data_IF_290496578306
#
_entry.id   IF_290496578306
#
_cell.length_a   1.000
_cell.length_b   1.000
_cell.length_c   1.000
_cell.angle_alpha   90.00
_cell.angle_beta   90.00
_cell.angle_gamma   90.00
#
_symmetry.space_group_name_H-M   'P 1'
#
loop_
_entity.id
_entity.type
_entity.pdbx_description
1 polymer ?
#
# COMPACT_ATOMS: atom_id res chain seq x y z
N UNK A 1 10.74 0.83 20.08
CA UNK A 1 9.78 0.98 18.85
C UNK A 1 9.65 -0.29 17.87
N UNK A 2 8.81 -0.95 18.39
CA UNK A 2 8.85 -2.72 17.85
C UNK A 2 8.78 -2.61 16.47
N UNK A 3 9.39 -3.27 15.90
CA UNK A 3 8.74 -3.86 14.58
C UNK A 3 7.69 -5.10 14.07
N UNK A 4 6.66 -4.52 14.55
CA UNK A 4 5.42 -5.33 14.55
C UNK A 4 5.10 -6.07 13.38
N UNK A 5 5.55 -7.60 13.23
CA UNK A 5 4.81 -8.06 12.37
C UNK A 5 3.73 -8.88 12.65
N UNK A 6 2.48 -7.87 11.99
CA UNK A 6 0.92 -8.18 12.04
C UNK A 6 1.02 -9.01 10.77
N UNK A 7 -0.06 -9.80 11.03
CA UNK A 7 -0.59 -10.84 10.24
C UNK A 7 -1.32 -9.65 8.94
N UNK A 8 -1.31 -10.17 7.97
CA UNK A 8 -1.69 -9.70 6.54
C UNK A 8 -3.20 -9.48 6.66
N UNK A 9 -4.15 -8.73 6.71
CA UNK A 9 -5.18 -8.34 6.23
C UNK A 9 -6.37 -9.59 5.06
N UNK A 10 -7.06 -10.06 5.25
CA UNK A 10 -7.86 -10.94 4.63
C UNK A 10 -8.33 -10.33 3.17
N UNK A 11 -7.02 -9.52 2.20
CA UNK A 11 -7.66 -8.86 1.10
C UNK A 11 -6.72 -9.20 0.42
N UNK A 12 -6.48 -8.43 -0.87
CA UNK A 12 -5.62 -8.73 -2.04
C UNK A 12 -4.72 -7.75 -1.96
N UNK A 13 -3.34 -7.73 -2.02
CA UNK A 13 -2.83 -6.90 -2.02
C UNK A 13 -2.53 -5.48 -2.70
N UNK A 14 -3.05 -5.83 -3.98
CA UNK A 14 -3.49 -4.47 -4.58
C UNK A 14 -4.98 -3.54 -4.08
N UNK A 15 -5.33 -3.94 -3.41
CA UNK A 15 -6.80 -3.94 -2.21
C UNK A 15 -6.22 -2.43 -1.34
N UNK A 16 -6.27 -1.23 -1.28
CA UNK A 16 -5.93 -0.03 -0.26
C UNK A 16 -7.03 -0.46 0.92
N UNK A 17 -7.02 -0.36 2.13
CA UNK A 17 -8.03 -0.07 2.72
C UNK A 17 -8.47 0.97 2.74
N UNK A 18 -9.76 1.49 2.95
CA UNK A 18 -10.72 2.97 2.81
C UNK A 18 -9.89 3.88 3.74
N UNK A 19 -9.57 3.18 5.31
CA UNK A 19 -8.89 4.15 6.14
C UNK A 19 -7.60 4.72 5.53
N UNK A 20 -7.04 4.77 4.36
CA UNK A 20 -5.38 4.56 4.11
C UNK A 20 -5.56 5.54 2.50
N UNK A 21 -7.24 4.85 1.76
CA UNK A 21 -7.27 5.33 0.90
C UNK A 21 -8.53 5.31 0.62
N UNK A 22 -9.40 6.66 0.19
CA UNK A 22 -10.96 6.78 0.73
C UNK A 22 -11.16 6.74 -0.58
N UNK A 23 -11.93 5.75 -0.73
CA UNK A 23 -13.39 5.43 -2.09
C UNK A 23 -13.44 6.59 -2.93
N UNK A 24 -13.72 7.97 -2.30
CA UNK A 24 -13.97 9.17 -3.12
C UNK A 24 -12.49 9.64 -3.31
N UNK A 25 -11.44 9.33 -2.97
CA UNK A 25 -9.97 10.51 -3.73
C UNK A 25 -10.29 10.41 -4.88
N UNK A 26 -9.63 11.46 -5.27
CA UNK A 26 -10.43 11.98 -6.98
C UNK A 26 -8.69 11.35 -7.48
N UNK A 27 -8.01 11.09 -7.40
CA UNK A 27 -6.78 10.22 -7.94
C UNK A 27 -6.81 8.64 -7.30
N UNK A 28 -7.67 8.02 -6.96
CA UNK A 28 -7.88 6.76 -6.37
C UNK A 28 -7.27 5.87 -7.65
N UNK A 29 -7.94 6.18 -9.00
CA UNK A 29 -7.58 5.16 -10.10
C UNK A 29 -6.27 5.37 -10.48
N UNK A 30 -5.75 6.43 -10.50
CA UNK A 30 -4.32 6.79 -11.13
C UNK A 30 -3.43 6.14 -9.67
N UNK A 31 -3.64 6.01 -8.42
CA UNK A 31 -2.89 5.42 -7.14
C UNK A 31 -2.82 3.95 -7.67
N UNK A 32 -4.05 3.47 -7.84
CA UNK A 32 -4.23 1.92 -7.83
C UNK A 32 -3.54 1.69 -8.95
N UNK A 33 -3.85 2.27 -10.01
CA UNK A 33 -3.05 1.76 -11.46
C UNK A 33 -1.73 1.81 -11.12
N UNK A 34 -0.85 2.71 -10.37
CA UNK A 34 0.40 3.22 -10.43
C UNK A 34 0.82 1.87 -9.07
N UNK A 35 0.02 1.82 -8.55
CA UNK A 35 0.58 0.78 -6.96
C UNK A 35 0.40 -0.63 -8.05
N UNK A 36 -0.49 -1.18 -9.05
CA UNK A 36 -0.96 -2.37 -9.73
C UNK A 36 0.43 -2.56 -10.67
N UNK A 37 0.93 -1.54 -11.26
CA UNK A 37 1.96 -1.59 -11.99
C UNK A 37 3.19 -2.02 -11.21
N UNK A 38 3.64 -1.25 -10.00
CA UNK A 38 4.63 -1.66 -9.21
C UNK A 38 4.45 -2.95 -8.65
N UNK A 39 3.46 -3.58 -9.05
CA UNK A 39 3.19 -4.96 -7.91
C UNK A 39 3.41 -5.98 -9.07
N UNK A 40 3.11 -5.69 -10.65
CA UNK A 40 3.03 -6.51 -11.08
C UNK A 40 4.70 -6.78 -11.84
N UNK A 41 5.29 -5.33 -11.41
CA UNK A 41 6.61 -5.22 -11.89
C UNK A 41 7.27 -6.17 -10.53
N UNK A 42 7.00 -5.95 -9.54
CA UNK A 42 7.85 -6.57 -8.34
C UNK A 42 8.39 -5.46 -7.56
N UNK A 43 8.08 -3.82 -7.83
CA UNK A 43 8.87 -2.80 -7.51
C UNK A 43 8.93 -3.42 -5.83
N UNK A 44 9.68 -2.00 -5.66
CA UNK A 44 9.17 -1.67 -3.81
C UNK A 44 8.36 -0.74 -3.29
N UNK A 45 8.31 0.25 -4.62
CA UNK A 45 7.04 0.95 -4.19
C UNK A 45 6.42 2.02 -6.12
N UNK A 46 6.06 2.84 -5.51
CA UNK A 46 5.12 4.07 -6.61
C UNK A 46 5.14 5.07 -6.17
N UNK A 47 5.66 6.10 -7.11
CA UNK A 47 5.19 7.57 -7.37
C UNK A 47 4.10 7.90 -6.99
N UNK A 48 3.26 8.60 -5.86
CA UNK A 48 2.12 8.42 -6.00
C UNK A 48 1.57 9.98 -6.77
N UNK A 49 0.49 10.37 -7.44
CA UNK A 49 0.31 11.12 -8.46
C UNK A 49 -0.11 12.10 -7.77
N UNK A 50 -0.62 12.17 -6.99
CA UNK A 50 -1.67 12.88 -5.94
C UNK A 50 -0.70 14.14 -5.03
N UNK A 51 0.12 13.31 -4.39
CA UNK A 51 0.93 14.04 -3.31
C UNK A 51 2.43 14.19 -3.98
N UNK A 52 3.11 13.31 -5.35
CA UNK A 52 4.54 13.38 -5.45
C UNK A 52 5.33 12.46 -4.15
N UNK A 53 5.03 12.21 -3.32
CA UNK A 53 5.56 10.78 -2.83
C UNK A 53 5.94 9.38 -3.02
N UNK A 54 7.10 8.90 -2.37
CA UNK A 54 6.97 7.56 -3.06
C UNK A 54 6.76 6.57 -1.68
N UNK A 55 5.53 5.64 -2.18
CA UNK A 55 4.93 4.88 -1.42
C UNK A 55 5.16 3.26 -1.69
N UNK A 56 5.36 3.03 -0.45
CA UNK A 56 5.87 1.42 -0.62
C UNK A 56 4.80 0.59 -1.29
N UNK A 57 4.80 -0.94 -2.14
CA UNK A 57 4.03 -1.27 -2.38
C UNK A 57 3.63 -2.53 -1.71
N UNK A 58 2.11 -2.61 -1.41
CA UNK A 58 1.68 -3.76 -0.41
C UNK A 58 2.51 -5.05 -1.02
N UNK A 59 2.94 -5.78 -2.13
CA UNK A 59 3.82 -6.43 -2.30
C UNK A 59 5.09 -6.82 -1.72
N UNK A 60 5.65 -5.40 -1.52
CA UNK A 60 6.96 -5.34 -1.04
C UNK A 60 6.67 -5.47 0.66
N UNK A 61 6.00 -4.89 1.13
CA UNK A 61 5.59 -4.47 2.14
C UNK A 61 5.39 -6.40 2.99
N UNK A 62 4.32 -7.03 2.27
CA UNK A 62 4.05 -8.40 2.58
C UNK A 62 5.40 -9.46 2.28
N UNK A 63 6.02 -9.10 1.29
CA UNK A 63 7.22 -9.83 1.79
C UNK A 63 8.29 -9.35 2.92
N UNK A 64 8.77 -8.40 3.08
CA UNK A 64 9.47 -7.50 4.14
C UNK A 64 8.38 -8.29 5.41
N UNK A 65 7.13 -8.69 5.41
CA UNK A 65 6.65 -9.04 6.95
C UNK A 65 7.06 -8.41 7.87
N UNK A 66 6.99 -7.00 7.45
CA UNK A 66 6.54 -6.03 8.94
C UNK A 66 6.08 -4.68 8.29
N UNK A 67 5.29 -3.61 8.70
CA UNK A 67 4.89 -2.74 8.57
C UNK A 67 5.70 -1.40 8.47
N UNK A 68 5.93 -0.77 7.68
CA UNK A 68 6.97 0.09 7.54
C UNK A 68 6.71 1.38 8.89
N UNK A 69 5.31 1.82 9.53
CA UNK A 69 5.03 2.79 10.07
C UNK A 69 4.51 4.24 9.85
N UNK A 70 4.58 4.33 8.48
CA UNK A 70 4.92 5.19 8.02
C UNK A 70 3.47 5.97 7.10
N UNK A 71 2.22 4.90 7.80
CA UNK A 71 0.66 5.14 6.87
C UNK A 71 0.71 5.43 5.71
N UNK A 72 1.26 4.42 5.26
CA UNK A 72 0.74 3.69 3.53
C UNK A 72 0.01 3.85 3.04
N UNK A 73 -0.40 4.18 1.52
CA UNK A 73 -2.06 4.32 1.31
C UNK A 73 -2.46 2.71 1.15
N UNK A 74 -1.15 2.01 0.80
CA UNK A 74 -1.74 0.10 0.06
C UNK A 74 -0.74 -0.37 1.66
N UNK A 75 -1.22 -0.05 2.88
CA UNK A 75 -0.59 -1.13 4.06
C UNK A 75 -1.87 -2.18 4.13
N UNK A 76 -0.72 -3.41 3.91
CA UNK A 76 -1.49 -4.42 3.76
C UNK A 76 -1.49 -5.22 5.70
N UNK A 77 -1.14 -4.48 6.41
CA UNK A 77 -1.16 -4.90 7.72
C UNK A 77 -2.56 -4.02 8.46
N UNK A 78 -3.01 -3.25 7.88
CA UNK A 78 -4.40 -2.52 8.29
C UNK A 78 -5.85 -3.40 8.38
N UNK A 79 -6.27 -4.26 9.51
CA UNK A 79 -7.56 -4.45 9.41
C UNK A 79 -8.48 -3.94 8.98
N UNK A 80 -9.69 -4.90 8.05
CA UNK A 80 -10.44 -3.93 7.95
C UNK A 80 -11.65 -3.76 8.73
#
# INVERSE_FOLDING_TARGET
MGVERRPLANRPLAEPHPSRLSPEHPDRELILAAHAAALGAGEAGYLDPGSGLFVLSAGFLARRGTCCGRGCRHCPYVAD
#
